data_IF_033732553974
#
_entry.id   IF_033732553974
#
_cell.length_a   1.000
_cell.length_b   1.000
_cell.length_c   1.000
_cell.angle_alpha   90.00
_cell.angle_beta   90.00
_cell.angle_gamma   90.00
#
_symmetry.space_group_name_H-M   'P 1'
#
loop_
_entity.id
_entity.type
_entity.pdbx_description
1 polymer ?
#
# COMPACT_ATOMS: atom_id res chain seq x y z
N UNK A 1 -18.26 -5.76 7.67
CA UNK A 1 -17.47 -5.95 6.12
C UNK A 1 -17.63 -4.60 5.60
N UNK A 2 -16.89 -5.03 4.40
CA UNK A 2 -16.21 -3.43 3.74
C UNK A 2 -15.86 -2.35 4.42
N UNK A 3 -14.63 -2.47 5.51
CA UNK A 3 -14.43 -1.51 6.36
C UNK A 3 -12.69 -1.45 5.81
N UNK A 4 -12.38 -1.31 4.48
CA UNK A 4 -11.21 -0.47 3.71
C UNK A 4 -10.31 0.32 4.72
N UNK A 5 -10.95 1.33 5.15
CA UNK A 5 -10.70 2.47 5.89
C UNK A 5 -9.64 1.91 7.24
N UNK A 6 -10.27 0.99 8.26
CA UNK A 6 -9.96 0.06 9.05
C UNK A 6 -8.67 -1.06 8.78
N UNK A 7 -8.70 -1.68 7.60
CA UNK A 7 -7.35 -2.26 6.78
C UNK A 7 -6.06 -1.54 6.87
N UNK A 8 -4.98 -1.31 7.57
CA UNK A 8 -3.99 -0.77 7.75
C UNK A 8 -3.14 -0.86 6.39
N UNK A 9 -2.93 -1.91 5.29
CA UNK A 9 -2.29 -2.61 4.29
C UNK A 9 -2.75 -1.90 3.26
N UNK A 10 -3.82 -1.32 3.21
CA UNK A 10 -4.25 -0.62 1.83
C UNK A 10 -3.35 0.76 2.09
N UNK A 11 -2.83 1.19 3.01
CA UNK A 11 -1.93 2.67 3.02
C UNK A 11 -0.66 1.97 2.57
N UNK A 12 -0.02 0.91 3.13
CA UNK A 12 1.21 -0.09 2.38
C UNK A 12 1.39 0.17 1.44
N UNK A 13 0.57 -0.70 0.48
CA UNK A 13 0.03 -1.02 -1.12
C UNK A 13 -0.17 0.46 -1.71
N UNK A 14 -0.90 1.71 -1.06
CA UNK A 14 -0.96 3.08 -1.65
C UNK A 14 0.65 3.45 -1.70
N UNK A 15 1.52 2.93 -1.10
CA UNK A 15 2.92 3.91 -0.91
C UNK A 15 4.17 3.03 -1.52
N UNK A 16 3.46 1.57 -1.64
CA UNK A 16 4.66 0.56 -2.53
C UNK A 16 3.97 1.28 -4.01
N UNK A 17 2.86 1.64 -4.55
CA UNK A 17 2.45 2.07 -5.72
C UNK A 17 2.98 3.30 -6.11
N UNK A 18 2.75 4.33 -5.21
CA UNK A 18 3.73 5.09 -5.58
C UNK A 18 5.37 4.95 -6.13
N UNK A 19 6.16 4.28 -4.98
CA UNK A 19 7.42 3.88 -5.17
C UNK A 19 7.75 3.21 -6.30
N UNK A 20 6.47 2.50 -7.42
CA UNK A 20 6.67 1.51 -8.32
C UNK A 20 6.68 2.40 -9.79
N UNK A 21 5.43 3.34 -9.18
CA UNK A 21 5.35 4.52 -10.40
C UNK A 21 6.72 5.34 -9.98
N UNK A 22 7.23 5.13 -9.85
CA UNK A 22 8.77 6.55 -9.67
C UNK A 22 9.61 5.80 -10.04
N UNK A 23 9.86 4.51 -9.50
CA UNK A 23 11.22 3.94 -10.37
C UNK A 23 10.79 2.95 -11.24
N UNK A 24 9.83 2.42 -11.48
CA UNK A 24 9.34 1.65 -12.39
C UNK A 24 7.95 1.71 -13.36
N UNK A 25 8.25 3.37 -13.71
CA UNK A 25 7.02 3.48 -14.33
C UNK A 25 7.00 2.65 -15.82
N UNK A 26 7.72 2.22 -16.31
CA UNK A 26 7.81 1.38 -17.78
C UNK A 26 7.33 0.12 -17.80
N UNK A 27 7.47 -0.28 -16.28
CA UNK A 27 6.90 -1.86 -16.18
C UNK A 27 5.80 -2.13 -16.89
N UNK A 28 4.15 -1.08 -16.85
CA UNK A 28 3.06 -1.93 -17.27
C UNK A 28 3.55 -1.98 -18.62
N UNK A 29 4.28 -1.10 -19.30
CA UNK A 29 4.62 -1.82 -20.83
C UNK A 29 6.04 -3.02 -21.22
N UNK A 30 5.92 -3.35 -20.49
CA UNK A 30 6.97 -4.91 -20.30
C UNK A 30 6.01 -5.65 -20.78
N UNK A 31 6.72 -6.50 -22.38
CA UNK A 31 6.51 -7.59 -22.98
C UNK A 31 7.37 -8.54 -22.95
N UNK A 32 6.71 -9.64 -23.06
CA UNK A 32 8.01 -10.88 -23.70
C UNK A 32 7.65 -12.28 -22.57
N UNK A 33 7.98 -13.09 -22.69
CA UNK A 33 7.51 -14.56 -22.16
C UNK A 33 6.97 -14.36 -20.42
N UNK A 34 5.97 -14.86 -20.01
CA UNK A 34 5.35 -14.54 -18.82
C UNK A 34 6.35 -15.12 -17.62
N UNK A 35 7.15 -15.62 -17.75
CA UNK A 35 8.28 -16.02 -16.72
C UNK A 35 9.10 -14.76 -16.28
N UNK A 36 9.55 -14.22 -17.22
CA UNK A 36 10.39 -13.17 -17.58
C UNK A 36 9.54 -11.43 -16.90
N UNK A 37 8.30 -11.33 -17.43
CA UNK A 37 7.45 -10.73 -16.86
C UNK A 37 6.97 -10.82 -15.84
N UNK A 38 6.80 -11.90 -15.05
CA UNK A 38 6.45 -12.17 -13.46
C UNK A 38 7.40 -11.82 -12.58
N UNK A 39 9.18 -12.15 -12.75
CA UNK A 39 10.20 -11.81 -12.38
C UNK A 39 10.64 -10.73 -12.70
N UNK A 40 10.34 -9.95 -13.73
CA UNK A 40 10.69 -8.07 -13.03
C UNK A 40 9.53 -7.47 -12.53
N UNK A 41 8.27 -8.20 -12.30
CA UNK A 41 7.52 -7.30 -11.21
C UNK A 41 7.45 -7.97 -9.85
N UNK A 42 8.27 -9.37 -9.48
CA UNK A 42 8.42 -9.93 -8.48
C UNK A 42 9.53 -8.64 -7.82
N UNK A 43 10.60 -8.88 -8.76
CA UNK A 43 12.23 -7.76 -8.41
C UNK A 43 11.23 -6.26 -7.85
N UNK A 44 10.81 -5.94 -8.67
CA UNK A 44 10.57 -4.45 -8.43
C UNK A 44 9.19 -4.05 -7.41
N UNK A 45 8.63 -5.03 -6.73
CA UNK A 45 7.88 -4.89 -5.58
C UNK A 45 8.65 -5.33 -4.46
N UNK A 46 9.45 -6.05 -4.61
CA UNK A 46 10.54 -6.31 -3.61
C UNK A 46 11.73 -5.34 -3.25
N UNK A 47 11.71 -4.68 -4.21
CA UNK A 47 12.51 -3.06 -4.20
C UNK A 47 11.82 -2.18 -3.74
N UNK A 48 10.70 -2.17 -4.30
CA UNK A 48 9.61 -0.87 -2.92
C UNK A 48 9.53 -1.39 -2.38
N UNK A 49 9.35 -2.96 -1.76
CA UNK A 49 9.03 -3.10 -0.25
C UNK A 49 10.29 -2.44 0.55
N UNK A 50 11.47 -3.16 0.46
CA UNK A 50 12.67 -2.43 1.45
C UNK A 50 13.12 -1.27 1.06
N UNK A 51 12.43 -0.09 0.44
CA UNK A 51 13.04 1.17 0.10
C UNK A 51 11.42 1.71 1.60
N UNK A 52 10.42 0.93 1.75
CA UNK A 52 9.40 1.79 2.99
C UNK A 52 10.67 1.99 3.87
N UNK A 53 10.41 3.03 4.94
CA UNK A 53 10.71 3.46 6.26
C UNK A 53 9.92 2.07 7.59
N UNK A 54 10.60 1.71 8.03
CA UNK A 54 10.41 0.71 9.23
C UNK A 54 9.30 2.03 10.33
N UNK A 55 9.84 3.44 10.39
CA UNK A 55 8.81 4.01 11.10
C UNK A 55 7.33 4.20 10.31
N UNK A 56 7.02 4.05 9.10
CA UNK A 56 5.72 3.73 8.27
C UNK A 56 4.84 2.68 9.13
N UNK A 57 5.52 2.01 9.57
CA UNK A 57 4.85 0.47 10.11
C UNK A 57 4.16 0.91 11.60
N UNK A 58 4.76 1.64 12.04
CA UNK A 58 4.90 2.16 13.56
C UNK A 58 3.88 2.87 13.07
N UNK A 59 3.92 4.13 12.56
CA UNK A 59 2.81 5.42 12.51
C UNK A 59 1.78 4.75 12.08
N UNK A 60 1.42 3.61 11.16
CA UNK A 60 0.14 3.13 10.84
C UNK A 60 -0.77 1.92 11.82
N UNK A 61 0.34 1.19 12.61
CA UNK A 61 -0.41 0.91 13.97
C UNK A 61 -0.63 2.13 14.58
N UNK A 62 -0.09 3.63 14.78
CA UNK A 62 0.21 4.09 15.43
C UNK A 62 -1.78 4.64 15.24
N UNK A 63 -2.23 4.61 14.04
CA UNK A 63 -3.05 5.30 13.31
C UNK A 63 -4.45 4.57 13.89
N UNK A 64 -3.71 3.67 13.97
CA UNK A 64 -5.15 2.59 14.73
C UNK A 64 -6.65 3.03 15.55
N UNK A 65 -6.05 4.03 16.78
CA UNK A 65 -6.46 5.04 17.41
C UNK A 65 -7.81 5.94 16.99
N UNK A 66 -6.90 6.45 16.24
CA UNK A 66 -7.69 7.71 15.31
C UNK A 66 -8.66 7.41 14.47
N UNK A 67 -8.22 5.82 13.86
CA UNK A 67 -8.77 5.48 12.90
C UNK A 67 -10.15 4.90 13.08
N UNK A 68 -10.41 4.45 14.36
CA UNK A 68 -11.17 3.77 15.03
C UNK A 68 -12.31 5.17 16.05
N UNK A 69 -11.46 6.25 16.60
CA UNK A 69 -12.37 7.34 16.55
C UNK A 69 -13.40 7.87 15.28
N UNK A 70 -12.38 7.79 14.49
CA UNK A 70 -13.37 8.73 12.74
C UNK A 70 -14.60 7.31 12.85
N UNK A 71 -14.28 6.43 13.03
CA UNK A 71 -15.57 5.55 12.94
C UNK A 71 -17.19 5.71 13.42
N UNK A 72 -16.24 5.58 14.73
CA UNK A 72 -17.24 6.36 16.36
C UNK A 72 -17.67 7.30 15.89
N UNK A 73 -17.13 8.43 15.33
CA UNK A 73 -17.90 9.97 15.10
C UNK A 73 -18.85 9.76 13.55
N UNK A 74 -18.24 9.01 12.82
CA UNK A 74 -18.97 8.81 11.95
C UNK A 74 -20.32 7.72 12.10
N UNK A 75 -20.85 7.48 12.95
CA UNK A 75 -21.45 6.66 13.42
C UNK A 75 -21.57 5.16 12.17
N UNK A 76 -20.59 4.63 12.42
CA UNK A 76 -20.33 3.27 11.67
C UNK A 76 -20.49 3.66 9.66
N UNK A 77 -20.47 5.08 9.72
CA UNK A 77 -19.81 5.76 7.88
C UNK A 77 -18.45 5.33 7.75
N UNK A 78 -18.10 5.58 6.26
CA UNK A 78 -16.45 5.39 6.00
C UNK A 78 -16.16 6.81 6.32
N UNK A 79 -15.14 7.05 6.95
CA UNK A 79 -14.17 7.29 7.11
C UNK A 79 -12.86 8.14 6.12
N UNK A 80 -11.96 9.02 6.20
CA UNK A 80 -10.96 9.62 5.83
C UNK A 80 -10.00 8.36 5.36
N UNK A 81 -9.98 7.83 6.21
CA UNK A 81 -8.46 6.45 6.23
C UNK A 81 -8.87 5.47 4.96
#
# INVERSE_FOLDING_TARGET
>A
PYSSDLNPIEHIWSLMNAILHKYYCELYLMRGPKADVKKAIEEAVNFCWELLDTKVFDDLAGSMVDRTKGIIEADGWYTRY
#
